data_IF_495319591812
#
_entry.id   IF_495319591812
#
_cell.length_a   1.000
_cell.length_b   1.000
_cell.length_c   1.000
_cell.angle_alpha   90.00
_cell.angle_beta   90.00
_cell.angle_gamma   90.00
#
_symmetry.space_group_name_H-M   'P 1'
#
loop_
_entity.id
_entity.type
_entity.pdbx_description
1 polymer ?
#
# COMPACT_ATOMS: atom_id res chain seq x y z
N UNK A 1 2.18 0.83 -35.85
CA UNK A 1 1.65 1.46 -34.56
C UNK A 1 2.18 0.77 -33.50
N UNK A 2 2.65 1.20 -33.03
CA UNK A 2 2.84 0.56 -31.46
C UNK A 2 1.69 1.23 -30.63
N UNK A 3 0.89 -0.01 -29.86
CA UNK A 3 -0.28 0.05 -28.98
C UNK A 3 -0.14 0.38 -27.81
N UNK A 4 -0.35 1.89 -27.45
CA UNK A 4 -0.32 2.23 -26.42
C UNK A 4 -1.25 1.86 -25.05
N UNK A 5 -0.65 0.71 -24.24
CA UNK A 5 -2.10 0.12 -22.82
C UNK A 5 -1.68 1.39 -21.80
N UNK A 6 -2.80 1.31 -21.55
CA UNK A 6 -3.26 2.09 -20.19
C UNK A 6 -3.10 1.27 -19.00
N UNK A 7 -2.54 1.39 -18.03
CA UNK A 7 -2.77 0.84 -16.60
C UNK A 7 -3.82 1.61 -15.74
N UNK A 8 -4.69 0.66 -14.97
CA UNK A 8 -5.03 1.61 -14.11
C UNK A 8 -4.60 1.97 -13.05
N UNK A 9 -4.94 3.29 -12.16
CA UNK A 9 -4.06 3.61 -11.04
C UNK A 9 -4.16 2.94 -9.97
N UNK A 10 -3.37 3.26 -9.37
CA UNK A 10 -3.04 2.45 -7.82
C UNK A 10 -4.46 3.40 -7.07
N UNK A 11 -4.77 4.50 -7.08
CA UNK A 11 -5.74 4.98 -6.35
C UNK A 11 -7.00 4.52 -6.83
N UNK A 12 -7.36 3.83 -7.68
CA UNK A 12 -8.46 3.03 -8.24
C UNK A 12 -8.25 1.74 -7.52
N UNK A 13 -7.41 0.91 -8.08
CA UNK A 13 -6.99 -0.12 -7.24
C UNK A 13 -7.20 -0.74 -5.80
N UNK A 14 -6.98 0.56 -5.32
CA UNK A 14 -7.12 0.31 -3.97
C UNK A 14 -8.19 0.39 -3.02
N UNK A 15 -9.75 0.48 -4.45
CA UNK A 15 -11.23 0.34 -3.80
C UNK A 15 -11.84 -0.81 -4.34
N UNK A 16 -10.69 -1.41 -5.23
CA UNK A 16 -11.22 -2.16 -5.77
C UNK A 16 -10.44 -3.60 -5.70
N UNK A 17 -11.00 -3.99 -4.42
CA UNK A 17 -10.23 -5.16 -3.51
C UNK A 17 -11.99 -6.22 -3.52
N UNK A 18 -11.53 -7.35 -3.19
CA UNK A 18 -12.23 -8.38 -3.32
C UNK A 18 -12.21 -8.61 -1.46
N UNK A 19 -13.81 -8.42 -0.81
CA UNK A 19 -14.14 -8.37 0.66
C UNK A 19 -14.01 -9.81 1.03
N UNK A 20 -13.59 -10.69 0.12
CA UNK A 20 -13.39 -12.12 0.55
C UNK A 20 -11.89 -12.33 0.54
N UNK A 21 -11.50 -12.30 -0.40
CA UNK A 21 -9.41 -13.04 -0.66
C UNK A 21 -8.80 -11.47 -0.01
N UNK A 22 -9.47 -10.06 -0.47
CA UNK A 22 -8.36 -8.75 -0.48
C UNK A 22 -7.49 -8.88 -1.62
N UNK A 23 -7.18 -9.43 -2.33
CA UNK A 23 -7.14 -9.17 -3.50
C UNK A 23 -7.82 -8.33 -4.64
N UNK A 24 -6.82 -7.43 -5.58
CA UNK A 24 -8.10 -6.42 -6.91
C UNK A 24 -8.94 -7.60 -7.59
N UNK A 25 -9.93 -6.64 -7.32
CA UNK A 25 -11.12 -7.40 -7.85
C UNK A 25 -11.04 -7.37 -9.93
N UNK A 26 -9.80 -8.49 -10.10
CA UNK A 26 -9.39 -8.44 -11.37
C UNK A 26 -9.91 -9.77 -12.25
N UNK A 27 -10.38 -10.88 -11.66
CA UNK A 27 -10.79 -11.94 -12.08
C UNK A 27 -12.18 -12.15 -11.85
N UNK A 28 -13.04 -12.12 -13.05
CA UNK A 28 -14.43 -11.86 -13.31
C UNK A 28 -14.70 -13.59 -13.35
N UNK A 29 -16.18 -13.99 -13.04
CA UNK A 29 -17.50 -12.88 -12.29
C UNK A 29 -17.20 -12.02 -11.78
N UNK A 30 -17.23 -11.02 -11.32
CA UNK A 30 -17.81 -10.22 -10.09
C UNK A 30 -19.00 -9.51 -9.71
N UNK A 31 -18.95 -10.52 -7.94
CA UNK A 31 -20.15 -10.50 -7.92
C UNK A 31 -20.61 -9.76 -6.04
N UNK A 32 -21.36 -9.82 -5.23
CA UNK A 32 -21.70 -9.35 -4.29
C UNK A 32 -21.86 -10.53 -3.42
N UNK A 33 -21.47 -9.96 -2.07
CA UNK A 33 -21.79 -10.81 -0.80
C UNK A 33 -22.97 -10.44 -0.31
N UNK A 34 -23.96 -11.31 0.60
CA UNK A 34 -25.33 -10.52 1.56
C UNK A 34 -24.66 -9.59 2.41
N UNK A 35 -23.91 -9.07 2.34
CA UNK A 35 -23.93 -7.49 2.84
C UNK A 35 -23.20 -6.61 1.53
N UNK A 36 -23.21 -6.88 0.31
CA UNK A 36 -23.02 -5.87 -0.15
C UNK A 36 -21.31 -5.76 -0.71
N UNK A 37 -20.52 -6.44 -0.22
CA UNK A 37 -19.37 -6.40 -0.35
C UNK A 37 -18.89 -7.08 -2.03
N UNK A 38 -18.02 -6.28 -2.64
CA UNK A 38 -17.76 -6.73 -4.03
C UNK A 38 -17.17 -7.74 -3.88
N UNK A 39 -17.28 -8.83 -4.37
CA UNK A 39 -16.77 -10.08 -4.82
C UNK A 39 -16.44 -11.00 -5.38
N UNK A 40 -14.49 -10.83 -5.88
CA UNK A 40 -14.51 -11.36 -7.08
C UNK A 40 -14.79 -13.29 -7.80
N UNK A 41 -14.18 -12.83 -8.44
CA UNK A 41 -14.59 -14.64 -9.60
C UNK A 41 -13.33 -15.60 -9.04
N UNK A 42 -12.45 -15.61 -8.16
CA UNK A 42 -11.36 -16.52 -7.39
C UNK A 42 -12.42 -17.05 -6.23
N UNK A 43 -13.50 -16.37 -5.53
CA UNK A 43 -13.55 -16.52 -4.11
C UNK A 43 -15.54 -16.95 -4.48
N UNK A 44 -16.05 -16.73 -5.95
CA UNK A 44 -17.30 -17.39 -6.13
C UNK A 44 -17.56 -18.52 -6.69
N UNK A 45 -16.43 -19.38 -6.68
CA UNK A 45 -16.55 -21.43 -6.41
C UNK A 45 -17.20 -21.64 -7.85
N UNK A 46 -17.01 -21.98 -8.59
CA UNK A 46 -16.94 -23.18 -9.38
C UNK A 46 -18.15 -23.77 -10.28
N UNK A 47 -19.66 -23.03 -10.16
CA UNK A 47 -20.46 -23.61 -11.30
C UNK A 47 -19.78 -22.92 -12.25
N UNK A 48 -19.61 -23.26 -13.70
CA UNK A 48 -19.38 -22.85 -14.88
C UNK A 48 -20.35 -22.73 -15.77
N UNK A 49 -20.72 -21.19 -15.18
CA UNK A 49 -21.99 -20.64 -15.56
C UNK A 49 -21.27 -19.53 -16.76
N UNK A 50 -21.45 -19.56 -18.07
CA UNK A 50 -21.67 -19.09 -19.35
C UNK A 50 -21.25 -16.99 -19.04
N UNK A 51 -20.06 -17.00 -19.32
CA UNK A 51 -19.32 -15.90 -19.99
C UNK A 51 -19.86 -14.59 -19.04
N UNK A 52 -20.18 -14.54 -18.12
CA UNK A 52 -21.04 -12.91 -17.68
C UNK A 52 -20.02 -12.59 -17.20
N UNK A 53 -19.60 -11.17 -17.10
CA UNK A 53 -18.85 -10.14 -16.46
C UNK A 53 -19.56 -10.08 -14.99
N UNK A 54 -20.72 -10.46 -14.62
CA UNK A 54 -21.12 -10.47 -13.17
C UNK A 54 -22.06 -11.13 -12.84
N UNK A 55 -22.30 -11.81 -11.76
CA UNK A 55 -23.02 -12.75 -10.94
C UNK A 55 -23.52 -11.87 -9.67
N UNK A 56 -24.83 -12.41 -9.81
CA UNK A 56 -25.35 -11.99 -8.59
C UNK A 56 -25.88 -12.43 -7.47
N UNK A 57 -25.41 -12.34 -6.26
CA UNK A 57 -25.93 -13.50 -4.89
C UNK A 57 -27.04 -12.92 -4.45
N UNK A 58 -27.75 -11.81 -4.47
CA UNK A 58 -28.57 -10.89 -4.25
C UNK A 58 -29.59 -9.95 -5.10
N UNK A 59 -30.68 -9.11 -4.28
CA UNK A 59 -31.08 -8.45 -4.89
C UNK A 59 -30.81 -6.94 -5.69
N UNK A 60 -30.92 -6.53 -7.35
CA UNK A 60 -29.80 -5.94 -8.13
C UNK A 60 -30.01 -4.60 -7.62
N UNK A 61 -31.20 -4.50 -6.62
CA UNK A 61 -31.92 -3.18 -6.43
C UNK A 61 -31.40 -2.62 -5.12
N UNK A 62 -30.92 -3.64 -4.17
CA UNK A 62 -30.77 -2.93 -2.88
C UNK A 62 -29.24 -2.82 -2.93
N UNK A 63 -28.46 -2.50 -3.94
CA UNK A 63 -26.69 -2.02 -4.00
C UNK A 63 -27.35 -0.80 -4.91
N UNK A 64 -26.94 0.21 -3.89
CA UNK A 64 -25.85 1.67 -4.61
C UNK A 64 -24.63 1.38 -5.16
N UNK A 65 -24.16 -0.03 -5.00
CA UNK A 65 -22.66 -0.11 -5.91
C UNK A 65 -22.33 0.59 -6.72
N UNK A 66 -21.86 1.84 -7.09
CA UNK A 66 -20.63 2.08 -8.16
C UNK A 66 -19.65 1.55 -8.56
N UNK A 67 -18.83 0.77 -7.95
CA UNK A 67 -18.04 -0.23 -7.87
C UNK A 67 -17.59 -0.74 -9.09
N UNK A 68 -18.69 -1.99 -9.82
CA UNK A 68 -19.50 -2.62 -10.90
C UNK A 68 -19.21 -1.70 -11.76
N UNK A 69 -19.86 -0.80 -11.88
CA UNK A 69 -19.75 0.02 -13.23
C UNK A 69 -18.86 0.58 -13.30
N UNK A 70 -17.86 1.27 -12.57
CA UNK A 70 -16.07 1.37 -12.77
C UNK A 70 -15.54 1.05 -13.32
N UNK A 71 -15.11 -0.89 -12.50
CA UNK A 71 -14.80 -1.56 -13.25
C UNK A 71 -14.83 -2.33 -14.49
N UNK A 72 -16.02 -2.40 -14.58
CA UNK A 72 -16.86 -2.94 -15.94
C UNK A 72 -16.29 -1.41 -17.12
N UNK A 73 -15.79 -0.44 -17.01
CA UNK A 73 -15.94 0.12 -17.80
C UNK A 73 -14.23 -0.13 -18.33
N UNK A 74 -13.09 -0.43 -17.24
CA UNK A 74 -12.05 -0.49 -17.48
C UNK A 74 -11.62 -1.91 -17.82
N UNK A 75 -12.95 -2.91 -17.54
CA UNK A 75 -12.77 -4.28 -17.66
C UNK A 75 -12.69 -4.44 -19.37
N UNK A 76 -13.86 -3.76 -19.84
CA UNK A 76 -14.64 -4.07 -21.31
C UNK A 76 -13.32 -3.08 -22.41
N UNK A 77 -12.30 -2.31 -21.56
CA UNK A 77 -11.72 -1.66 -22.70
C UNK A 77 -10.43 -1.89 -23.22
N UNK A 78 -10.39 -2.81 -24.67
CA UNK A 78 -9.26 -3.72 -25.01
C UNK A 78 -7.70 -2.91 -24.79
N UNK A 79 -7.61 -1.41 -24.53
CA UNK A 79 -5.91 -0.90 -24.44
C UNK A 79 -6.00 -0.83 -22.85
N UNK A 80 -6.68 -1.13 -21.78
CA UNK A 80 -6.52 -1.35 -20.58
C UNK A 80 -6.07 -3.04 -19.98
N UNK A 81 -5.13 -2.21 -19.17
CA UNK A 81 -4.45 -3.17 -18.24
C UNK A 81 -4.48 -3.14 -16.49
N UNK A 82 -4.83 -4.05 -15.94
CA UNK A 82 -4.12 -4.54 -14.30
C UNK A 82 -3.48 -4.65 -13.82
N UNK A 83 -2.56 -4.61 -13.39
CA UNK A 83 -1.27 -4.66 -12.97
C UNK A 83 -1.94 -5.88 -11.87
N UNK A 84 -0.71 -7.09 -11.95
CA UNK A 84 -0.23 -8.42 -11.21
C UNK A 84 -0.90 -8.15 -9.82
N UNK A 85 -1.79 -9.02 -8.99
CA UNK A 85 -1.88 -9.01 -7.47
C UNK A 85 -0.61 -9.16 -6.80
N UNK A 86 0.90 -9.78 -7.77
CA UNK A 86 1.88 -10.19 -7.11
C UNK A 86 2.77 -9.23 -7.24
N UNK A 87 2.53 -7.82 -7.56
CA UNK A 87 3.40 -6.77 -8.26
C UNK A 87 4.42 -6.66 -7.28
N UNK A 88 4.17 -7.04 -5.92
CA UNK A 88 5.17 -6.62 -5.09
C UNK A 88 6.26 -7.64 -4.70
N UNK A 89 5.63 -8.46 -5.13
CA UNK A 89 6.72 -10.09 -5.33
C UNK A 89 7.62 -9.94 -6.56
N UNK A 90 7.30 -9.00 -7.57
CA UNK A 90 8.29 -8.79 -8.49
C UNK A 90 7.49 -9.10 -9.64
N UNK A 91 6.33 -9.15 -9.93
CA UNK A 91 5.14 -9.41 -10.94
C UNK A 91 5.06 -7.63 -11.73
N UNK A 92 5.73 -7.64 -12.91
CA UNK A 92 5.65 -6.39 -13.26
C UNK A 92 4.65 -6.25 -14.52
N UNK A 93 3.82 -7.70 -15.05
CA UNK A 93 3.29 -7.56 -15.90
C UNK A 93 1.87 -6.88 -15.60
N UNK A 94 1.85 -6.34 -16.86
CA UNK A 94 0.33 -5.60 -16.93
C UNK A 94 -0.81 -6.23 -17.70
N UNK A 95 -2.01 -7.07 -17.14
CA UNK A 95 -2.54 -8.04 -17.90
C UNK A 95 -4.29 -7.27 -18.48
N UNK A 96 -4.70 -8.02 -19.36
CA UNK A 96 -5.87 -7.77 -19.51
C UNK A 96 -7.03 -8.33 -18.69
N UNK A 97 -8.14 -7.91 -18.39
CA UNK A 97 -9.48 -8.56 -17.21
C UNK A 97 -9.35 -10.16 -17.68
N UNK A 98 -9.34 -10.08 -18.56
CA UNK A 98 -9.99 -11.61 -19.36
C UNK A 98 -8.82 -12.28 -19.32
N UNK A 99 -7.35 -12.00 -19.04
CA UNK A 99 -6.29 -13.08 -19.16
C UNK A 99 -5.54 -12.99 -17.79
N UNK A 100 -6.31 -12.67 -16.67
CA UNK A 100 -5.53 -12.69 -15.06
C UNK A 100 -5.85 -13.38 -14.42
N UNK A 101 -6.85 -14.40 -14.99
CA UNK A 101 -6.93 -15.89 -13.82
C UNK A 101 -5.60 -16.66 -14.74
N UNK A 102 -5.78 -16.87 -15.97
CA UNK A 102 -4.31 -17.37 -16.50
C UNK A 102 -3.19 -17.12 -16.22
N UNK A 103 -3.07 -16.10 -15.84
CA UNK A 103 -1.72 -15.46 -15.40
C UNK A 103 -1.42 -15.79 -13.98
N UNK A 104 -1.93 -15.54 -13.13
CA UNK A 104 -1.89 -16.06 -11.45
C UNK A 104 -2.02 -17.23 -11.20
N UNK A 105 -2.28 -18.23 -12.23
CA UNK A 105 -2.32 -19.89 -12.37
C UNK A 105 -0.80 -19.95 -12.19
N UNK A 106 0.36 -19.05 -13.00
CA UNK A 106 1.96 -19.14 -13.29
C UNK A 106 2.61 -18.28 -12.80
N UNK A 107 1.80 -18.05 -11.81
CA UNK A 107 2.57 -16.32 -11.74
C UNK A 107 3.00 -17.07 -10.03
N UNK A 108 4.65 -16.49 -9.97
CA UNK A 108 5.01 -16.69 -8.41
C UNK A 108 4.59 -15.67 -7.82
N UNK A 109 3.87 -15.83 -6.82
CA UNK A 109 4.01 -15.48 -5.61
C UNK A 109 4.04 -15.69 -4.22
N UNK A 110 4.74 -15.05 -3.34
CA UNK A 110 5.10 -15.83 -1.85
C UNK A 110 4.42 -14.70 -0.41
N UNK A 111 4.15 -15.58 0.12
CA UNK A 111 3.19 -14.88 1.48
C UNK A 111 4.14 -14.25 2.51
N UNK A 112 4.16 -13.02 2.91
CA UNK A 112 4.73 -12.01 3.46
C UNK A 112 3.65 -12.16 4.96
N UNK A 113 4.81 -12.40 6.03
CA UNK A 113 3.78 -12.14 7.42
C UNK A 113 3.66 -10.89 7.64
N UNK A 114 2.60 -10.32 8.37
CA UNK A 114 2.82 -9.08 8.60
C UNK A 114 3.27 -8.60 10.04
N UNK A 115 4.34 -7.21 9.95
CA UNK A 115 4.88 -7.45 11.35
C UNK A 115 4.65 -6.88 12.11
N UNK A 116 3.06 -7.15 12.97
CA UNK A 116 2.31 -6.20 13.93
C UNK A 116 1.64 -7.76 14.51
N UNK A 117 0.98 -8.53 13.71
CA UNK A 117 0.22 -9.85 13.78
C UNK A 117 0.62 -11.28 13.19
N UNK A 118 0.08 -12.04 13.46
CA UNK A 118 0.18 -13.71 13.23
C UNK A 118 -0.32 -13.93 11.29
N UNK A 119 -0.75 -12.75 10.89
CA UNK A 119 -1.25 -12.56 9.50
C UNK A 119 -0.50 -13.21 8.29
N UNK A 120 -0.67 -13.55 7.29
CA UNK A 120 0.04 -14.24 6.12
C UNK A 120 -0.82 -13.88 4.86
N UNK A 121 0.15 -13.12 4.04
CA UNK A 121 -0.27 -13.10 2.44
C UNK A 121 0.61 -12.48 1.68
N UNK A 122 0.19 -12.36 -0.14
CA UNK A 122 1.08 -11.66 -0.97
C UNK A 122 0.92 -10.64 -0.48
N UNK A 123 1.53 -9.51 -1.22
CA UNK A 123 1.48 -7.79 -0.65
C UNK A 123 0.53 -6.80 -0.64
N UNK A 124 -0.06 -7.26 -1.74
CA UNK A 124 -1.65 -7.12 -2.08
C UNK A 124 -2.43 -7.18 -1.25
N UNK A 125 -2.42 -7.93 -0.64
CA UNK A 125 -3.44 -8.99 0.27
C UNK A 125 -2.73 -8.29 1.73
N UNK A 126 -1.56 -8.12 2.03
CA UNK A 126 -0.95 -7.49 3.30
C UNK A 126 -1.25 -5.92 3.44
N UNK A 127 -0.97 -4.61 1.99
CA UNK A 127 -1.50 -3.72 2.38
C UNK A 127 -3.25 -3.87 2.63
N UNK A 128 -3.94 -4.25 2.07
CA UNK A 128 -5.71 -4.54 2.87
C UNK A 128 -5.30 -4.54 4.46
N UNK A 129 -4.99 -6.17 4.68
CA UNK A 129 -4.80 -6.06 5.89
C UNK A 129 -4.28 -5.14 6.76
N UNK A 130 -2.78 -4.34 6.55
CA UNK A 130 -3.28 -3.31 6.84
C UNK A 130 -3.97 -2.17 7.37
N UNK A 131 -4.67 -1.38 6.09
CA UNK A 131 -5.91 -0.66 6.50
C UNK A 131 -6.95 -1.01 6.82
N UNK A 132 -7.29 -2.16 7.33
CA UNK A 132 -8.29 -2.85 8.17
C UNK A 132 -7.80 -3.42 9.34
N UNK A 133 -6.66 -3.81 9.49
CA UNK A 133 -6.50 -4.11 11.25
C UNK A 133 -5.15 -2.76 11.53
N UNK A 134 -4.81 -2.46 11.24
CA UNK A 134 -3.73 -1.98 11.85
C UNK A 134 -3.43 -0.19 10.75
N UNK A 135 -4.51 0.63 10.45
CA UNK A 135 -4.72 1.54 9.94
C UNK A 135 -3.53 2.77 10.58
N UNK A 136 -3.27 3.00 11.60
CA UNK A 136 -2.20 4.00 12.28
C UNK A 136 -0.75 3.25 11.93
N UNK A 137 -0.68 1.73 11.20
CA UNK A 137 0.74 1.58 11.14
C UNK A 137 0.88 2.17 9.59
N UNK A 138 0.14 2.11 8.81
CA UNK A 138 0.09 2.00 7.26
C UNK A 138 0.79 3.03 7.12
N UNK A 139 1.93 3.94 6.50
CA UNK A 139 2.41 5.18 5.67
C UNK A 139 1.81 5.31 4.40
N UNK A 140 0.86 6.25 4.61
CA UNK A 140 0.29 6.57 3.36
C UNK A 140 1.20 8.07 2.79
N UNK A 141 0.11 8.76 2.09
CA UNK A 141 0.60 10.05 1.14
C UNK A 141 0.25 11.41 2.75
N UNK A 142 0.15 11.14 3.82
CA UNK A 142 -0.22 12.12 4.43
C UNK A 142 0.51 12.25 5.75
N UNK A 143 0.84 12.64 6.35
CA UNK A 143 1.70 12.97 8.04
C UNK A 143 0.88 11.92 9.16
N UNK A 144 1.70 11.47 9.37
CA UNK A 144 1.74 10.07 10.52
C UNK A 144 2.05 11.04 11.87
N UNK A 145 1.66 9.92 13.05
CA UNK A 145 2.26 10.98 14.15
C UNK A 145 3.48 9.90 15.02
N UNK A 146 4.17 10.55 15.39
CA UNK A 146 5.14 10.45 16.21
C UNK A 146 4.87 10.50 17.83
N UNK A 147 5.54 9.76 18.76
CA UNK A 147 5.33 10.10 19.95
C UNK A 147 6.79 10.27 20.36
N UNK A 148 6.18 11.50 21.55
CA UNK A 148 7.51 11.78 22.24
C UNK A 148 7.44 11.45 23.70
N UNK A 149 6.72 11.05 24.41
CA UNK A 149 6.40 10.72 25.63
C UNK A 149 7.59 9.71 26.69
N UNK A 150 8.09 8.95 25.88
CA UNK A 150 9.23 7.63 25.93
C UNK A 150 9.75 7.67 24.92
N UNK A 151 10.58 5.91 25.67
CA UNK A 151 11.41 5.42 24.38
C UNK A 151 10.44 4.61 23.65
N UNK A 152 10.41 4.46 22.43
CA UNK A 152 9.53 3.50 21.58
C UNK A 152 10.27 3.05 20.39
N UNK A 153 9.63 1.90 19.92
CA UNK A 153 10.32 1.51 18.30
C UNK A 153 8.84 1.03 17.97
N UNK A 154 8.61 1.40 16.60
CA UNK A 154 6.91 1.44 15.45
C UNK A 154 7.46 1.00 14.39
N UNK A 155 6.96 -0.11 14.02
CA UNK A 155 7.06 -0.70 13.27
C UNK A 155 6.15 -0.76 11.86
N UNK A 156 6.20 0.15 10.61
CA UNK A 156 5.18 0.94 9.69
C UNK A 156 5.37 0.06 8.32
N UNK A 157 4.26 -0.12 7.54
CA UNK A 157 4.30 -0.80 6.38
C UNK A 157 3.68 0.66 5.62
N UNK A 158 4.82 0.62 4.31
CA UNK A 158 4.31 1.99 3.42
C UNK A 158 4.67 1.19 1.87
N UNK A 159 3.15 1.47 1.22
CA UNK A 159 3.36 0.69 -0.11
C UNK A 159 3.57 1.95 -0.81
N UNK A 160 4.50 2.24 -2.18
CA UNK A 160 4.98 2.64 -3.01
C UNK A 160 4.90 2.04 -4.40
N UNK A 161 4.18 2.75 -5.49
CA UNK A 161 4.45 1.98 -6.82
C UNK A 161 4.33 0.24 -6.38
N UNK A 162 5.06 -0.68 -6.80
CA UNK A 162 5.63 -1.58 -6.88
C UNK A 162 5.91 -2.29 -5.96
N UNK A 163 6.54 -1.53 -4.76
CA UNK A 163 7.61 -2.20 -3.93
C UNK A 163 7.21 -2.29 -2.33
N UNK A 164 7.07 -2.76 -1.67
CA UNK A 164 6.45 -2.48 -0.29
C UNK A 164 7.77 -2.17 0.78
N UNK A 165 7.43 -1.65 1.68
CA UNK A 165 8.79 -0.93 2.61
C UNK A 165 8.27 -1.39 3.97
N UNK A 166 9.09 -1.59 4.78
CA UNK A 166 9.05 -1.74 6.62
C UNK A 166 9.81 -0.64 6.57
N UNK A 167 9.33 0.15 7.73
CA UNK A 167 10.17 2.01 8.19
C UNK A 167 9.90 1.35 9.24
N UNK A 168 11.04 1.10 10.28
CA UNK A 168 10.96 1.19 11.88
C UNK A 168 11.57 2.75 12.28
N UNK A 169 10.40 3.26 12.94
CA UNK A 169 10.95 4.73 13.50
C UNK A 169 10.92 3.87 15.11
N UNK A 170 12.40 4.22 15.53
CA UNK A 170 12.77 4.23 16.81
C UNK A 170 13.22 5.57 17.03
N UNK A 171 12.37 6.49 18.70
CA UNK A 171 12.91 7.22 19.57
C UNK A 171 13.33 6.98 21.07
N UNK A 172 14.40 7.43 20.75
CA UNK A 172 15.14 7.35 22.13
C UNK A 172 15.45 8.74 23.18
N UNK A 173 14.28 8.87 24.02
CA UNK A 173 13.91 10.12 24.82
C UNK A 173 14.80 11.40 25.52
N UNK A 174 15.86 10.22 25.80
CA UNK A 174 16.87 10.60 26.99
C UNK A 174 18.00 11.39 26.06
N UNK A 175 18.02 11.16 24.68
CA UNK A 175 19.46 11.56 23.57
C UNK A 175 18.30 12.00 22.61
N UNK A 176 17.10 12.62 23.01
CA UNK A 176 16.09 13.60 21.77
C UNK A 176 16.48 12.50 20.18
N UNK A 177 16.88 11.80 20.34
CA UNK A 177 17.17 10.87 18.86
C UNK A 177 15.86 10.09 18.42
N UNK A 178 15.91 10.39 16.98
CA UNK A 178 15.08 9.67 16.04
C UNK A 178 15.96 8.73 15.47
N UNK A 179 15.93 7.32 14.72
CA UNK A 179 16.55 6.55 13.98
C UNK A 179 15.34 5.54 13.69
N UNK A 180 15.34 6.29 11.71
CA UNK A 180 14.85 5.77 10.78
C UNK A 180 15.17 4.80 10.14
N UNK A 181 14.79 3.13 10.13
CA UNK A 181 15.22 2.38 9.22
C UNK A 181 14.34 1.85 8.42
N UNK A 182 15.00 1.75 7.04
CA UNK A 182 13.83 1.81 5.75
C UNK A 182 14.62 -0.10 5.43
N UNK A 183 13.55 -0.67 5.33
CA UNK A 183 13.94 -2.01 4.69
C UNK A 183 13.03 -2.08 3.54
N UNK A 184 13.39 -2.05 2.06
CA UNK A 184 12.68 -2.55 0.93
C UNK A 184 12.78 -4.31 1.04
N UNK A 185 11.32 -4.37 1.10
CA UNK A 185 10.86 -6.10 0.96
C UNK A 185 10.53 -6.53 -0.73
N UNK A 186 11.02 -5.16 -1.57
CA UNK A 186 10.64 -6.22 -2.91
C UNK A 186 11.81 -6.68 -3.78
N UNK A 187 11.99 -6.99 -4.74
CA UNK A 187 12.80 -7.64 -5.63
C UNK A 187 13.48 -7.01 -6.30
N UNK A 188 12.86 -5.82 -6.25
CA UNK A 188 13.31 -4.97 -7.77
C UNK A 188 13.81 -3.69 -7.16
N UNK A 189 14.98 -3.88 -7.34
CA UNK A 189 16.52 -2.66 -7.52
C UNK A 189 16.00 -1.30 -8.25
N UNK A 190 16.18 -0.43 -7.37
CA UNK A 190 15.49 1.10 -8.16
C UNK A 190 16.46 2.01 -7.58
N UNK A 191 17.34 3.32 -8.19
CA UNK A 191 17.78 4.19 -7.59
C UNK A 191 16.64 4.90 -7.17
N UNK A 192 16.24 5.50 -6.02
CA UNK A 192 15.64 6.35 -5.35
C UNK A 192 16.03 7.33 -4.32
N UNK A 193 15.46 8.38 -3.69
CA UNK A 193 15.65 9.03 -2.60
C UNK A 193 14.45 8.79 -1.68
N UNK A 194 14.73 8.74 -0.42
CA UNK A 194 14.01 9.01 0.67
C UNK A 194 14.30 10.16 1.15
N UNK A 195 12.69 11.12 1.46
CA UNK A 195 12.54 11.61 1.95
C UNK A 195 11.47 11.71 3.65
N UNK A 196 12.34 12.41 4.41
CA UNK A 196 11.42 13.00 5.68
C UNK A 196 11.18 13.97 6.29
N UNK A 197 10.10 14.30 6.21
CA UNK A 197 9.23 15.83 6.37
C UNK A 197 8.56 16.09 7.13
N UNK A 198 9.23 16.86 8.77
CA UNK A 198 8.78 16.62 10.50
C UNK A 198 8.27 18.43 10.22
N UNK A 199 6.77 18.06 10.50
CA UNK A 199 5.84 18.97 11.23
C UNK A 199 6.00 19.09 12.59
N UNK A 200 6.60 20.73 12.98
CA UNK A 200 6.27 20.92 14.77
C UNK A 200 6.00 22.02 14.83
N UNK A 201 4.85 21.91 15.83
CA UNK A 201 4.09 22.98 16.44
C UNK A 201 4.86 24.14 17.34
N UNK A 202 5.13 25.42 16.14
CA UNK A 202 6.38 26.26 17.23
C UNK A 202 5.41 27.30 18.31
N UNK A 203 5.85 27.25 19.81
CA UNK A 203 5.24 27.82 20.91
C UNK A 203 5.31 29.25 20.67
N UNK A 204 6.20 30.16 19.88
CA UNK A 204 6.38 31.72 19.59
C UNK A 204 5.42 31.82 18.64
N UNK A 205 5.72 31.33 17.17
CA UNK A 205 5.21 31.47 15.66
C UNK A 205 4.19 30.74 14.89
N UNK A 206 3.27 31.20 14.70
CA UNK A 206 2.27 30.29 13.49
C UNK A 206 3.26 30.99 12.41
N UNK A 207 3.84 30.06 11.74
CA UNK A 207 3.51 28.48 11.88
C UNK A 207 4.26 27.36 11.71
N UNK A 208 3.46 26.01 11.45
CA UNK A 208 4.47 25.15 11.83
C UNK A 208 5.66 25.15 11.01
N UNK A 209 6.82 24.90 12.03
CA UNK A 209 7.75 24.56 11.48
C UNK A 209 8.57 23.18 10.86
N UNK A 210 9.25 23.59 9.82
CA UNK A 210 9.12 21.99 8.75
C UNK A 210 10.88 22.07 8.70
N UNK A 211 11.23 20.33 8.83
CA UNK A 211 12.33 20.20 8.59
C UNK A 211 12.38 18.78 7.55
N UNK A 212 13.21 18.95 6.51
CA UNK A 212 12.90 17.77 5.65
C UNK A 212 14.22 17.47 5.39
N UNK A 213 14.30 16.09 5.53
CA UNK A 213 15.96 15.09 5.22
C UNK A 213 15.28 14.53 3.66
N UNK A 214 16.64 14.65 3.27
CA UNK A 214 16.57 13.69 2.37
C UNK A 214 17.87 12.98 2.15
N UNK A 215 17.56 11.38 1.62
CA UNK A 215 18.72 10.84 1.62
C UNK A 215 19.38 11.48 0.27
N UNK A 216 20.66 10.99 -0.05
CA UNK A 216 21.33 11.03 -1.93
C UNK A 216 20.60 9.75 -2.37
N UNK A 217 20.86 9.41 -3.28
CA UNK A 217 20.40 8.45 -4.64
C UNK A 217 21.29 7.38 -3.79
N UNK A 218 19.73 6.28 -3.30
CA UNK A 218 20.41 5.14 -2.89
C UNK A 218 19.70 4.26 -4.27
N UNK A 219 20.76 3.26 -4.14
CA UNK A 219 20.07 1.67 -4.77
C UNK A 219 19.01 1.49 -3.68
N UNK A 220 17.90 1.16 -3.83
CA UNK A 220 16.58 0.72 -3.46
C UNK A 220 16.62 -1.13 -3.55
N UNK A 221 17.29 -1.54 -3.16
CA UNK A 221 17.11 -2.82 -3.64
C UNK A 221 16.44 -4.22 -2.09
N UNK A 222 15.84 -5.77 -2.42
CA UNK A 222 15.69 -6.11 -1.13
C UNK A 222 16.57 -6.37 -0.20
N UNK A 223 16.22 -6.43 1.11
CA UNK A 223 17.31 -6.68 2.11
C UNK A 223 18.09 -5.16 2.60
N UNK A 224 17.87 -4.57 1.66
CA UNK A 224 18.99 -3.21 2.07
C UNK A 224 18.52 -2.42 3.05
N UNK A 225 18.87 -2.60 4.44
CA UNK A 225 18.53 -1.18 5.28
C UNK A 225 19.21 0.18 5.09
N UNK A 226 18.04 0.98 5.61
CA UNK A 226 18.84 2.35 5.38
C UNK A 226 18.32 2.92 6.62
N UNK A 227 19.44 3.44 7.52
CA UNK A 227 19.36 4.17 8.84
C UNK A 227 19.66 5.58 8.53
N UNK A 228 18.47 6.48 8.91
CA UNK A 228 18.32 7.91 9.12
C UNK A 228 18.45 8.33 10.60
N UNK A 229 19.46 8.24 11.33
CA UNK A 229 19.09 9.25 12.26
C UNK A 229 19.57 11.00 12.66
N UNK A 230 18.94 11.51 13.43
CA UNK A 230 18.66 13.17 13.71
C UNK A 230 18.47 13.25 15.21
N UNK A 231 19.24 14.02 15.21
CA UNK A 231 18.55 14.96 16.50
C UNK A 231 17.82 16.07 16.67
N UNK A 232 17.27 16.36 17.47
CA UNK A 232 16.28 17.45 17.24
C UNK A 232 16.44 18.46 18.55
N UNK A 233 17.55 18.86 18.32
CA UNK A 233 18.47 20.30 18.64
C UNK A 233 17.81 20.41 20.37
N UNK A 234 18.22 21.50 20.82
CA UNK A 234 17.96 22.20 22.17
C UNK A 234 16.11 22.42 22.85
N UNK A 235 15.39 22.03 22.14
CA UNK A 235 14.22 22.07 22.03
C UNK A 235 13.73 21.54 23.35
N UNK A 236 13.14 21.97 24.16
CA UNK A 236 12.56 21.27 25.50
C UNK A 236 11.40 20.48 25.12
N UNK A 237 11.74 19.18 24.57
CA UNK A 237 11.14 18.07 24.63
C UNK A 237 9.87 18.00 25.58
N UNK A 238 9.82 17.68 26.88
CA UNK A 238 8.85 18.28 27.80
C UNK A 238 7.40 19.33 27.26
N UNK A 239 7.97 19.94 26.44
CA UNK A 239 6.79 21.05 25.80
C UNK A 239 6.13 20.29 24.79
N UNK A 240 6.19 19.29 24.03
CA UNK A 240 5.77 18.66 23.35
C UNK A 240 5.51 16.68 23.41
N UNK A 241 4.49 16.47 23.04
CA UNK A 241 4.07 14.87 23.45
C UNK A 241 4.11 13.79 22.02
N UNK A 242 4.20 15.14 21.03
CA UNK A 242 3.92 14.50 19.43
C UNK A 242 4.39 15.54 18.49
N UNK A 243 5.33 14.81 17.41
CA UNK A 243 5.25 15.08 16.03
C UNK A 243 4.65 14.65 14.80
N UNK A 244 4.51 15.28 13.67
CA UNK A 244 3.95 14.54 12.56
C UNK A 244 5.36 14.55 11.58
N UNK A 245 5.33 13.34 10.68
CA UNK A 245 6.17 13.01 9.33
C UNK A 245 5.36 12.70 8.81
N UNK A 246 6.07 12.91 7.43
CA UNK A 246 5.28 12.57 6.53
C UNK A 246 7.20 11.95 5.78
N UNK A 247 6.66 11.11 5.43
CA UNK A 247 7.66 9.63 4.66
C UNK A 247 6.99 9.50 2.65
N UNK A 248 8.41 9.85 2.05
CA UNK A 248 8.14 9.29 0.54
C UNK A 248 9.54 8.89 0.68
N UNK A 249 9.32 7.98 -0.97
CA UNK A 249 10.33 7.06 -1.68
C UNK A 249 10.06 8.00 -2.72
N UNK A 250 11.31 8.42 -3.47
CA UNK A 250 11.08 9.00 -4.58
C UNK A 250 11.61 8.22 -6.06
N UNK A 251 11.31 7.47 -6.63
CA UNK A 251 12.19 6.99 -7.47
C UNK A 251 12.73 7.31 -8.76
N UNK A 252 13.80 7.47 -8.99
CA UNK A 252 13.94 8.47 -10.55
C UNK A 252 14.06 7.36 -11.52
#
# INVERSE_FOLDING_TARGET
MARNYYQVSDSILKDLCCVKCQKYLTVGPIGFDGQGGNTCGRCLCEKRSTFSFMEFSGNPLDFENQIPMTLMSYASSPNIRFPCVNRYEGCNELIPFCRMREHEEICAGFDRKCLNCDYLGVGTQLIQHYKNNHKHLLITNKPFVLDLTGNHATKYLHANQNNIFCVTVKYTKNLNQFVVETLSQSPCSRLGRISLTFYMKSFYKKPFQTITLKTDLLDINENKTLNISFMYGDYHIDDFDKMYCLYKVLFE
#
